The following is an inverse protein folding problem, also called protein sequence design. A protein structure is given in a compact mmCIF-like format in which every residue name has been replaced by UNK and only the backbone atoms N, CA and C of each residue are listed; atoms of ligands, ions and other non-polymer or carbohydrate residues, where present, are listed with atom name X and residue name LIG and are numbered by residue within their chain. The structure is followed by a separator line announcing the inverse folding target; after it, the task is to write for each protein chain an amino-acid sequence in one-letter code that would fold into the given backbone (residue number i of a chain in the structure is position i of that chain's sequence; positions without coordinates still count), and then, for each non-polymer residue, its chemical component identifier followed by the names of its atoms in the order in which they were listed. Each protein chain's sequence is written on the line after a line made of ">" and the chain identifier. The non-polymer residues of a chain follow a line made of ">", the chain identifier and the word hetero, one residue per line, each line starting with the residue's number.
data_IF_829683434982
#
_entry.id   IF_829683434982
#
_cell.length_a   1.000
_cell.length_b   1.000
_cell.length_c   1.000
_cell.angle_alpha   90.00
_cell.angle_beta   90.00
_cell.angle_gamma   90.00
#
_symmetry.space_group_name_H-M   'P 1'
#
loop_
_entity.id
_entity.type
_entity.pdbx_description
1 polymer ?
#
# COMPACT_ATOMS: atom_id res chain seq x y z
N UNK A 1 -12.10 18.63 -33.75
CA UNK A 1 -10.93 18.01 -33.49
C UNK A 1 -10.70 16.73 -32.73
N UNK A 2 -10.13 15.59 -33.58
CA UNK A 2 -10.14 14.11 -32.38
C UNK A 2 -8.54 14.00 -32.11
N UNK A 3 -8.65 13.96 -30.99
CA UNK A 3 -7.38 13.29 -30.02
C UNK A 3 -7.05 12.18 -30.17
N UNK A 4 -5.71 11.78 -30.27
CA UNK A 4 -4.73 10.85 -30.60
C UNK A 4 -4.09 10.67 -29.12
N UNK A 5 -4.16 9.75 -28.59
CA UNK A 5 -3.40 9.35 -27.07
C UNK A 5 -2.45 8.74 -27.70
N UNK A 6 -1.21 8.41 -26.55
CA UNK A 6 -0.63 7.53 -26.37
C UNK A 6 -1.19 5.88 -26.06
N UNK A 7 -0.39 4.76 -26.05
CA UNK A 7 -1.02 3.31 -26.67
C UNK A 7 -1.03 3.12 -24.65
N UNK A 8 0.10 3.14 -24.30
CA UNK A 8 -0.33 3.20 -22.71
C UNK A 8 -1.40 3.80 -21.94
N UNK A 9 -2.15 4.78 -22.53
CA UNK A 9 -3.61 5.15 -21.49
C UNK A 9 -4.42 4.14 -21.92
N UNK A 10 -4.40 3.50 -23.03
CA UNK A 10 -5.56 2.06 -22.81
C UNK A 10 -5.08 1.37 -21.56
N UNK A 11 -3.90 1.09 -20.91
CA UNK A 11 -4.09 0.35 -19.52
C UNK A 11 -4.35 0.91 -18.74
N UNK A 12 -5.29 1.86 -18.36
CA UNK A 12 -5.53 2.70 -17.10
C UNK A 12 -7.33 2.90 -17.76
N UNK A 13 -7.98 1.73 -16.90
CA UNK A 13 -9.47 1.60 -17.15
C UNK A 13 -9.76 3.08 -16.12
N UNK A 14 -11.35 2.94 -16.51
CA UNK A 14 -12.05 4.09 -14.58
C UNK A 14 -11.27 3.33 -13.83
N UNK A 15 -11.29 3.87 -12.57
CA UNK A 15 -11.29 3.36 -11.20
C UNK A 15 -11.99 2.88 -10.45
N UNK A 16 -12.55 2.07 -10.47
CA UNK A 16 -13.98 1.98 -9.60
C UNK A 16 -13.87 2.64 -8.17
N UNK A 17 -12.51 2.63 -7.24
CA UNK A 17 -12.49 3.42 -6.08
C UNK A 17 -12.08 4.52 -6.32
N UNK A 18 -11.88 5.33 -7.26
CA UNK A 18 -12.11 6.61 -7.26
C UNK A 18 -13.61 6.97 -7.28
N UNK A 19 -14.36 6.71 -7.94
CA UNK A 19 -15.70 6.89 -7.79
C UNK A 19 -16.66 6.86 -6.98
N UNK A 20 -16.17 5.30 -5.93
CA UNK A 20 -16.64 5.09 -5.01
C UNK A 20 -16.00 6.38 -3.93
N UNK A 21 -14.85 6.75 -3.85
CA UNK A 21 -14.42 7.79 -2.71
C UNK A 21 -15.16 8.98 -3.04
N UNK A 22 -15.61 9.54 -4.28
CA UNK A 22 -16.43 10.80 -4.55
C UNK A 22 -17.31 10.37 -3.77
N UNK A 23 -18.22 9.78 -3.99
CA UNK A 23 -19.38 9.05 -2.80
C UNK A 23 -19.40 9.42 -1.53
N UNK A 24 -18.03 8.85 -1.17
CA UNK A 24 -17.85 9.10 0.46
C UNK A 24 -17.73 10.49 1.35
N UNK A 25 -17.72 11.38 0.32
CA UNK A 25 -17.58 12.91 0.44
C UNK A 25 -19.16 13.27 1.18
N UNK A 26 -20.08 12.45 0.47
CA UNK A 26 -21.55 13.11 1.06
C UNK A 26 -21.84 12.61 2.28
N UNK A 27 -23.02 13.35 3.28
CA UNK A 27 -23.23 13.67 4.30
C UNK A 27 -24.23 12.36 5.03
N UNK A 28 -23.72 11.85 5.63
CA UNK A 28 -24.36 10.50 6.31
C UNK A 28 -23.81 9.29 5.72
N UNK A 29 -23.11 9.14 4.78
CA UNK A 29 -21.92 7.92 4.26
C UNK A 29 -21.54 7.59 4.93
N UNK A 30 -21.09 6.17 5.78
CA UNK A 30 -20.16 5.07 6.24
C UNK A 30 -19.49 4.90 5.49
N UNK A 31 -17.96 5.18 5.17
CA UNK A 31 -16.71 4.53 4.35
C UNK A 31 -16.29 3.46 4.82
N UNK A 32 -16.46 2.61 4.60
CA UNK A 32 -15.21 1.55 4.79
C UNK A 32 -14.45 1.40 3.14
N UNK A 33 -14.51 2.25 2.44
CA UNK A 33 -13.76 2.09 1.17
C UNK A 33 -12.50 2.82 0.97
N UNK A 34 -11.85 3.67 1.92
CA UNK A 34 -11.12 4.75 1.87
C UNK A 34 -9.88 3.93 2.10
N UNK A 35 -8.61 4.26 2.14
CA UNK A 35 -7.66 3.55 2.56
C UNK A 35 -6.41 4.68 3.45
N UNK A 36 -7.33 5.71 3.75
CA UNK A 36 -6.48 6.86 4.40
C UNK A 36 -6.15 6.22 6.13
N UNK A 37 -5.70 6.68 6.60
CA UNK A 37 -4.95 6.91 7.55
C UNK A 37 -6.20 8.32 8.54
N UNK A 38 -6.19 7.55 9.99
CA UNK A 38 -7.47 8.56 10.49
C UNK A 38 -7.00 9.93 11.12
N UNK A 39 -8.05 10.74 10.84
CA UNK A 39 -7.23 12.57 10.91
C UNK A 39 -6.94 12.72 12.66
N UNK A 40 -7.43 12.04 13.40
CA UNK A 40 -7.00 11.81 14.91
C UNK A 40 -5.47 11.61 14.79
N UNK A 41 -5.31 10.90 14.26
CA UNK A 41 -3.74 10.41 14.43
C UNK A 41 -2.95 11.18 13.85
N UNK A 42 -2.90 12.18 13.21
CA UNK A 42 -1.81 13.12 12.70
C UNK A 42 -1.30 14.11 13.67
N UNK A 43 0.10 14.11 13.67
CA UNK A 43 0.64 15.17 15.09
C UNK A 43 0.51 16.76 14.45
N UNK A 44 -0.80 17.13 14.19
CA UNK A 44 -0.52 19.40 13.89
C UNK A 44 -0.72 19.25 14.37
N UNK A 45 -0.34 19.74 15.86
CA UNK A 45 0.49 20.74 16.82
C UNK A 45 1.97 20.37 16.63
N UNK A 46 2.63 19.37 16.52
CA UNK A 46 3.77 19.25 16.24
C UNK A 46 4.43 19.75 15.02
N UNK A 47 3.68 19.33 13.50
CA UNK A 47 3.94 19.93 12.33
C UNK A 47 3.48 21.23 12.31
N UNK A 48 2.63 22.16 12.80
CA UNK A 48 2.63 23.23 12.54
C UNK A 48 3.88 24.04 13.64
N UNK A 49 4.47 23.79 14.98
CA UNK A 49 5.64 24.04 15.10
C UNK A 49 6.80 23.55 14.24
N UNK A 50 6.89 22.75 14.12
CA UNK A 50 8.25 22.64 13.06
C UNK A 50 8.16 23.60 11.75
N UNK A 51 6.93 23.81 11.40
CA UNK A 51 6.65 24.43 10.32
C UNK A 51 6.85 25.89 10.40
N UNK A 52 6.65 26.25 11.23
CA UNK A 52 6.71 27.86 11.74
C UNK A 52 8.31 27.87 12.30
N UNK A 53 8.78 27.28 12.80
CA UNK A 53 10.70 27.58 13.43
C UNK A 53 11.16 27.26 11.51
N UNK A 54 10.72 26.01 10.76
CA UNK A 54 11.88 26.17 9.73
C UNK A 54 11.36 27.77 8.76
N UNK A 55 10.17 27.75 8.66
CA UNK A 55 9.90 29.22 8.06
C UNK A 55 10.64 30.70 8.29
N UNK A 56 10.41 30.72 10.16
CA UNK A 56 11.05 31.60 10.44
C UNK A 56 12.76 31.92 10.67
N UNK A 57 13.22 30.44 10.62
CA UNK A 57 14.93 30.54 10.45
C UNK A 57 15.30 30.40 9.67
N UNK A 58 15.07 29.40 8.82
CA UNK A 58 15.19 28.99 7.17
C UNK A 58 14.66 29.39 6.02
N UNK A 59 14.05 30.95 5.36
CA UNK A 59 12.23 31.02 4.30
C UNK A 59 13.59 30.31 3.28
N UNK A 60 14.26 30.85 3.20
CA UNK A 60 15.39 31.02 1.90
C UNK A 60 15.17 29.64 1.13
N UNK A 61 16.00 28.69 2.12
CA UNK A 61 16.26 27.27 2.07
C UNK A 61 15.01 26.58 1.70
N UNK A 62 13.80 26.70 2.80
CA UNK A 62 12.62 25.52 3.10
C UNK A 62 11.90 26.02 1.22
N UNK A 63 11.89 27.19 0.92
CA UNK A 63 11.22 27.83 -0.28
C UNK A 63 11.58 27.49 -1.88
N UNK A 64 13.52 27.20 -1.75
CA UNK A 64 14.34 27.15 -3.03
C UNK A 64 14.15 25.61 -3.39
N UNK A 65 14.33 25.74 -4.56
CA UNK A 65 14.67 24.32 -4.95
C UNK A 65 15.89 23.36 -4.74
N UNK A 66 15.38 22.01 -4.10
CA UNK A 66 16.28 21.12 -3.57
C UNK A 66 16.97 20.57 -4.68
N UNK A 67 18.10 19.61 -4.15
CA UNK A 67 18.25 18.18 -5.19
C UNK A 67 17.47 16.99 -4.91
N UNK A 68 17.49 16.44 -6.25
CA UNK A 68 16.62 15.35 -6.72
C UNK A 68 16.87 14.06 -5.63
N UNK A 69 17.83 13.37 -5.44
CA UNK A 69 18.03 12.79 -4.33
C UNK A 69 17.36 12.93 -2.98
N UNK A 70 17.00 14.23 -2.58
CA UNK A 70 16.05 14.30 -1.49
C UNK A 70 16.93 15.22 -0.39
N UNK A 71 16.19 16.05 0.77
CA UNK A 71 16.89 16.74 1.37
C UNK A 71 17.58 15.95 2.60
N UNK A 72 19.23 16.41 2.56
CA UNK A 72 20.20 15.17 3.00
C UNK A 72 19.96 15.16 4.43
N UNK A 73 19.21 16.05 5.61
CA UNK A 73 19.11 15.41 6.65
C UNK A 73 17.59 14.51 7.52
N UNK A 74 17.00 14.42 5.99
CA UNK A 74 15.70 13.79 5.84
C UNK A 74 16.41 11.78 5.57
N UNK A 75 17.26 12.09 4.62
CA UNK A 75 17.78 10.66 3.74
C UNK A 75 18.58 10.60 5.12
N UNK A 76 19.33 10.97 6.41
CA UNK A 76 20.40 10.34 7.23
C UNK A 76 18.76 9.97 8.32
N UNK A 77 18.31 11.06 8.91
CA UNK A 77 16.87 10.48 9.38
C UNK A 77 16.71 9.36 8.77
N UNK A 78 16.05 8.70 7.88
CA UNK A 78 15.81 7.89 7.32
C UNK A 78 16.63 6.21 7.24
N UNK A 79 18.08 7.25 6.81
CA UNK A 79 18.93 5.85 7.04
C UNK A 79 19.37 5.45 8.42
N UNK A 80 19.38 6.00 8.95
CA UNK A 80 19.28 6.05 10.52
C UNK A 80 18.69 5.05 11.41
N UNK A 81 17.02 5.40 11.35
CA UNK A 81 15.80 4.64 11.67
C UNK A 81 16.34 2.84 10.85
N UNK A 82 16.17 3.21 9.48
CA UNK A 82 16.01 2.09 8.61
C UNK A 82 17.13 1.10 9.01
N UNK A 83 18.42 1.73 9.22
CA UNK A 83 19.72 0.80 9.95
C UNK A 83 19.56 0.04 11.13
N UNK A 84 18.86 1.27 12.04
CA UNK A 84 19.12 0.81 13.72
C UNK A 84 18.13 0.03 14.00
N UNK A 85 16.62 0.28 13.49
CA UNK A 85 15.30 0.12 13.95
C UNK A 85 14.89 -1.73 12.94
N UNK A 86 15.20 -1.16 11.83
CA UNK A 86 14.48 -2.77 11.01
C UNK A 86 15.59 -3.17 9.78
N UNK A 87 17.03 -2.97 10.39
CA UNK A 87 18.21 -3.17 9.59
C UNK A 87 18.26 -3.47 8.19
N UNK A 88 17.06 -3.11 7.54
CA UNK A 88 16.77 -2.67 6.01
C UNK A 88 17.50 -1.17 5.10
N UNK A 89 18.74 -0.85 5.85
CA UNK A 89 19.93 -0.03 4.83
C UNK A 89 20.92 -0.62 5.53
N UNK A 90 21.44 -0.84 4.46
CA UNK A 90 23.20 -1.45 4.41
C UNK A 90 24.30 -0.07 4.35
N UNK A 91 25.30 -0.58 4.27
CA UNK A 91 26.80 0.38 3.39
C UNK A 91 26.70 0.45 2.19
N UNK A 92 25.92 -0.07 1.56
CA UNK A 92 26.19 0.07 -0.04
C UNK A 92 24.47 0.47 -0.76
N UNK A 93 23.50 0.81 0.25
CA UNK A 93 22.39 1.52 0.49
C UNK A 93 22.41 2.94 -0.05
N UNK A 94 21.43 3.20 -1.54
CA UNK A 94 21.38 4.60 -1.73
C UNK A 94 19.91 4.71 -0.82
N UNK A 95 19.47 6.06 -0.93
CA UNK A 95 18.19 6.59 -0.54
C UNK A 95 17.68 7.19 -1.33
N UNK A 96 16.75 7.23 -1.84
CA UNK A 96 15.94 8.22 -2.65
C UNK A 96 14.71 8.99 -1.87
N UNK A 97 14.16 10.22 -1.53
CA UNK A 97 13.24 10.49 -1.43
C UNK A 97 12.21 11.11 -2.18
N UNK A 98 10.81 10.10 -1.98
CA UNK A 98 9.84 10.62 -3.41
C UNK A 98 8.35 11.17 -2.67
N UNK A 99 7.74 11.82 -3.87
CA UNK A 99 6.45 12.44 -3.62
C UNK A 99 5.50 11.23 -3.03
N UNK A 100 5.39 10.87 -2.31
CA UNK A 100 5.32 9.24 -1.64
C UNK A 100 5.04 8.06 -2.14
N UNK A 101 5.22 6.87 -1.84
CA UNK A 101 5.25 5.77 -2.04
C UNK A 101 4.92 5.61 -3.84
N UNK A 102 3.90 5.98 -3.96
CA UNK A 102 3.23 5.99 -5.50
C UNK A 102 3.92 6.38 -6.66
N UNK A 103 5.14 7.18 -6.18
CA UNK A 103 6.06 7.59 -7.42
C UNK A 103 7.49 7.15 -7.08
N UNK A 104 7.45 6.42 -5.54
CA UNK A 104 8.80 5.47 -6.04
C UNK A 104 8.65 4.00 -6.61
N UNK A 105 7.43 3.91 -7.09
CA UNK A 105 7.06 2.37 -7.66
C UNK A 105 6.93 2.70 -8.75
N UNK A 106 6.37 3.98 -9.21
CA UNK A 106 6.46 4.65 -10.57
C UNK A 106 7.83 5.01 -11.37
N UNK A 107 8.48 5.06 -10.54
CA UNK A 107 10.37 5.62 -10.79
C UNK A 107 11.25 4.47 -11.15
N UNK A 108 10.40 3.61 -10.00
CA UNK A 108 11.29 1.98 -10.49
C UNK A 108 10.66 1.67 -11.79
N UNK A 109 9.62 1.09 -11.83
CA UNK A 109 8.44 0.68 -12.78
C UNK A 109 9.42 1.55 -14.14
N UNK A 110 9.58 2.43 -14.32
CA UNK A 110 9.85 3.23 -15.50
C UNK A 110 11.19 3.14 -15.44
N UNK A 111 12.11 2.86 -14.56
CA UNK A 111 13.68 2.66 -14.65
C UNK A 111 13.64 1.50 -15.12
N UNK A 112 13.29 0.12 -15.11
CA UNK A 112 13.31 -0.87 -15.25
C UNK A 112 12.67 -2.07 -16.61
N UNK A 113 11.19 -1.52 -16.81
CA UNK A 113 10.79 -2.17 -17.81
C UNK A 113 10.49 -1.40 -19.12
N UNK A 114 10.30 -2.17 -20.41
CA UNK A 114 10.33 -2.11 -21.32
C UNK A 114 8.89 -3.00 -22.06
N UNK A 115 8.51 -2.36 -22.86
CA UNK A 115 7.08 -3.14 -23.10
C UNK A 115 7.63 -4.40 -23.42
N UNK A 116 6.43 -5.34 -22.81
CA UNK A 116 6.84 -6.83 -23.08
C UNK A 116 7.61 -7.56 -22.33
N UNK A 117 8.05 -6.78 -21.23
CA UNK A 117 8.69 -7.13 -19.84
C UNK A 117 7.67 -7.79 -18.98
N UNK A 118 8.06 -8.76 -18.16
CA UNK A 118 6.86 -9.02 -17.14
C UNK A 118 7.19 -8.63 -15.88
N UNK A 119 6.07 -8.42 -15.27
CA UNK A 119 6.18 -8.75 -13.55
C UNK A 119 5.50 -9.11 -12.96
N UNK A 120 5.98 -10.19 -12.04
CA UNK A 120 5.12 -11.14 -10.71
C UNK A 120 4.89 -9.78 -9.43
N UNK A 121 3.46 -9.99 -9.46
CA UNK A 121 3.02 -9.40 -8.28
C UNK A 121 1.52 -10.58 -7.26
N UNK A 122 1.72 -10.27 -6.11
CA UNK A 122 0.33 -10.56 -5.33
C UNK A 122 -0.62 -10.67 -6.38
N UNK A 123 -1.83 -11.41 -6.32
CA UNK A 123 -3.22 -11.39 -7.07
C UNK A 123 -4.03 -12.05 -6.02
N UNK A 124 -5.02 -11.07 -5.41
CA UNK A 124 -5.18 -9.17 -5.51
C UNK A 124 -3.68 -8.78 -5.08
N UNK A 125 -3.97 -7.60 -5.36
CA UNK A 125 -2.69 -6.59 -5.12
C UNK A 125 -3.44 -5.17 -5.13
N UNK A 126 -2.69 -4.10 -4.97
CA UNK A 126 -2.55 -2.52 -4.35
C UNK A 126 -3.03 -2.34 -6.13
N UNK A 127 -4.16 -1.80 -6.54
CA UNK A 127 -4.37 -1.41 -8.27
C UNK A 127 -3.64 0.02 -8.70
N UNK A 128 -3.09 0.77 -7.77
CA UNK A 128 -2.60 2.24 -8.09
C UNK A 128 -1.04 1.69 -8.79
N UNK A 129 -0.54 0.77 -7.72
CA UNK A 129 1.12 -0.06 -8.52
C UNK A 129 0.68 -0.56 -9.21
N UNK A 130 -0.23 -1.35 -9.48
CA UNK A 130 -0.27 -2.01 -10.97
C UNK A 130 -0.65 -1.68 -11.89
N UNK A 131 -0.88 -0.19 -11.99
CA UNK A 131 -1.60 0.71 -13.10
C UNK A 131 -0.10 1.28 -13.30
N UNK A 132 0.67 1.86 -12.35
CA UNK A 132 1.69 2.37 -12.45
C UNK A 132 2.91 1.55 -13.25
N UNK A 133 2.75 0.30 -12.69
CA UNK A 133 3.54 -0.88 -13.49
C UNK A 133 3.45 -0.74 -14.97
N UNK A 134 1.92 -1.07 -15.11
CA UNK A 134 0.84 -1.69 -16.39
C UNK A 134 1.78 -0.27 -17.67
N UNK A 135 1.51 1.09 -16.94
CA UNK A 135 2.19 1.46 -17.74
C UNK A 135 3.69 1.71 -18.31
N UNK A 136 4.21 0.95 -18.35
CA UNK A 136 5.55 0.48 -19.35
C UNK A 136 5.66 -0.46 -19.46
N UNK A 137 5.42 -1.51 -19.32
CA UNK A 137 5.20 -3.05 -19.61
C UNK A 137 4.13 -3.36 -20.57
N UNK A 138 3.65 -2.87 -20.92
CA UNK A 138 2.24 -3.09 -22.12
C UNK A 138 1.30 -3.86 -21.22
N UNK A 139 0.97 -3.80 -19.52
CA UNK A 139 0.22 -4.60 -18.89
C UNK A 139 0.53 -5.78 -18.72
N UNK A 140 1.95 -6.18 -19.31
CA UNK A 140 2.15 -8.21 -18.70
C UNK A 140 2.18 -8.03 -17.32
N UNK A 141 1.48 -8.01 -16.43
CA UNK A 141 1.60 -8.65 -14.90
C UNK A 141 1.26 -10.15 -14.33
N UNK A 142 1.55 -11.16 -13.96
CA UNK A 142 1.94 -12.53 -13.39
C UNK A 142 1.38 -12.32 -12.36
N UNK A 143 0.16 -12.39 -11.72
CA UNK A 143 -0.47 -12.55 -10.88
C UNK A 143 -0.31 -13.66 -9.99
N UNK A 144 0.34 -14.09 -8.77
CA UNK A 144 0.87 -14.94 -7.73
C UNK A 144 -0.87 -15.16 -7.00
N UNK A 145 -0.99 -15.90 -6.75
CA UNK A 145 -2.03 -16.28 -5.37
C UNK A 145 -1.64 -15.81 -3.79
N UNK A 146 -2.60 -15.25 -3.06
CA UNK A 146 -2.49 -14.82 -1.70
C UNK A 146 -3.12 -16.28 -1.12
N UNK A 147 -2.77 -16.66 0.16
CA UNK A 147 -3.65 -17.27 1.44
C UNK A 147 -3.24 -16.56 2.31
N UNK A 148 -3.79 -17.07 3.88
CA UNK A 148 -3.29 -16.86 4.98
C UNK A 148 -1.84 -16.49 5.65
N UNK A 149 -0.89 -16.99 5.03
CA UNK A 149 0.41 -16.71 5.08
C UNK A 149 1.14 -15.60 4.01
N UNK A 150 -0.02 -15.41 2.93
CA UNK A 150 0.60 -14.52 1.59
C UNK A 150 0.79 -14.59 0.35
N UNK A 151 1.81 -14.41 -0.70
CA UNK A 151 1.72 -14.85 -1.37
C UNK A 151 2.35 -16.27 -1.89
N UNK A 152 1.94 -17.20 -2.57
CA UNK A 152 1.95 -18.69 -2.62
C UNK A 152 3.24 -18.65 -3.55
N UNK A 153 4.25 -19.62 -2.98
CA UNK A 153 5.62 -19.61 -3.25
C UNK A 153 5.77 -20.79 -4.34
N UNK A 154 5.25 -21.86 -3.95
CA UNK A 154 4.98 -22.74 -4.96
C UNK A 154 4.56 -22.54 -6.52
N UNK A 155 3.73 -21.63 -6.41
CA UNK A 155 3.14 -20.50 -7.68
C UNK A 155 4.09 -19.57 -8.04
N UNK A 156 4.31 -19.03 -7.25
CA UNK A 156 6.04 -18.18 -7.62
C UNK A 156 7.08 -18.60 -8.23
N UNK A 157 7.30 -19.94 -7.66
CA UNK A 157 8.58 -20.90 -8.53
C UNK A 157 8.21 -21.34 -9.77
N UNK A 158 7.05 -21.41 -9.87
CA UNK A 158 6.58 -22.11 -11.30
C UNK A 158 6.41 -20.84 -12.09
N UNK A 159 6.20 -19.69 -12.18
CA UNK A 159 5.76 -18.68 -12.96
C UNK A 159 7.01 -18.38 -13.19
N UNK A 160 8.16 -18.32 -12.13
CA UNK A 160 9.62 -17.93 -12.38
C UNK A 160 10.42 -18.76 -13.44
N UNK A 161 9.59 -20.09 -13.45
CA UNK A 161 10.22 -21.44 -14.38
C UNK A 161 9.46 -20.88 -15.70
N UNK A 162 8.49 -20.57 -15.74
CA UNK A 162 8.05 -20.52 -17.23
C UNK A 162 7.49 -19.47 -17.95
N UNK A 163 7.70 -18.21 -16.68
CA UNK A 163 7.53 -16.66 -17.43
C UNK A 163 8.98 -16.58 -18.32
N UNK A 164 9.28 -15.53 -18.97
CA UNK A 164 10.26 -14.65 -19.68
C UNK A 164 10.44 -13.82 -19.32
N UNK A 165 11.79 -13.42 -19.44
CA UNK A 165 11.75 -11.82 -19.28
C UNK A 165 11.28 -10.75 -17.82
N UNK A 166 10.68 -11.58 -17.03
CA UNK A 166 10.43 -11.45 -15.65
C UNK A 166 11.63 -10.18 -15.08
N UNK A 167 11.27 -9.23 -14.53
CA UNK A 167 12.79 -7.77 -14.17
C UNK A 167 12.11 -7.75 -12.68
N UNK A 168 11.06 -7.82 -12.22
CA UNK A 168 10.93 -7.60 -10.36
C UNK A 168 9.88 -8.76 -10.50
N UNK A 169 9.73 -8.95 -8.90
CA UNK A 169 8.63 -9.13 -7.96
C UNK A 169 8.09 -7.87 -7.53
N UNK A 170 6.67 -7.75 -7.58
CA UNK A 170 6.50 -6.88 -6.68
C UNK A 170 5.72 -7.09 -5.14
N UNK A 171 5.82 -6.95 -4.44
CA UNK A 171 5.25 -7.78 -3.30
C UNK A 171 4.90 -6.36 -1.60
N UNK A 172 3.22 -6.47 -1.56
CA UNK A 172 3.65 -5.72 -0.18
C UNK A 172 3.46 -6.74 0.55
N UNK A 173 4.86 -7.26 1.71
CA UNK A 173 4.45 -8.42 2.47
C UNK A 173 3.95 -8.21 3.38
N UNK A 174 3.50 -7.09 4.42
CA UNK A 174 3.56 -6.68 5.23
C UNK A 174 1.82 -5.87 5.43
N UNK A 175 1.06 -6.51 6.09
CA UNK A 175 -0.28 -6.02 6.06
C UNK A 175 -1.06 -5.82 4.64
N UNK A 176 -0.78 -6.34 3.59
CA UNK A 176 -0.88 -6.76 2.32
C UNK A 176 -2.22 -5.58 1.97
N UNK A 177 -2.25 -4.87 0.97
CA UNK A 177 -3.66 -4.23 0.23
C UNK A 177 -4.11 -5.09 -1.13
N UNK A 178 -5.18 -5.77 -1.19
CA UNK A 178 -5.84 -5.30 0.01
C UNK A 178 -6.53 -6.40 1.02
N UNK A 179 -5.87 -7.39 1.14
CA UNK A 179 -6.09 -8.40 1.82
C UNK A 179 -5.75 -8.78 3.56
N UNK A 180 -5.22 -7.49 3.75
CA UNK A 180 -4.92 -7.40 5.11
C UNK A 180 -3.48 -8.32 5.92
N UNK A 181 -3.18 -9.28 5.04
CA UNK A 181 -2.42 -10.68 5.08
C UNK A 181 -0.70 -9.70 5.58
N UNK A 182 0.24 -11.35 6.04
CA UNK A 182 1.11 -10.92 6.60
C UNK A 182 2.12 -12.18 5.64
N UNK A 183 3.43 -11.37 4.81
CA UNK A 183 3.81 -12.63 4.33
C UNK A 183 4.50 -13.39 5.58
N UNK A 184 4.84 -14.56 5.72
CA UNK A 184 5.16 -15.49 6.72
C UNK A 184 6.86 -14.77 6.38
N UNK A 185 7.74 -15.37 7.65
CA UNK A 185 9.31 -15.42 7.55
C UNK A 185 9.81 -16.61 6.56
N UNK A 186 9.17 -17.35 6.83
CA UNK A 186 9.55 -18.83 5.92
C UNK A 186 9.20 -18.10 4.53
N UNK A 187 8.17 -17.28 4.38
CA UNK A 187 8.23 -17.30 2.78
C UNK A 187 8.78 -15.89 2.11
N UNK A 188 9.02 -15.11 2.92
CA UNK A 188 10.28 -14.05 2.87
C UNK A 188 11.87 -14.63 2.39
N UNK A 189 11.84 -15.57 3.23
CA UNK A 189 12.93 -16.51 2.90
C UNK A 189 12.81 -16.80 1.55
N UNK A 190 11.64 -17.74 1.17
CA UNK A 190 12.15 -18.50 0.10
C UNK A 190 11.65 -17.16 -0.77
N UNK A 191 10.62 -16.62 -0.92
CA UNK A 191 10.74 -15.40 -1.90
C UNK A 191 12.35 -14.60 -2.25
N UNK A 192 12.80 -14.76 -1.24
CA UNK A 192 14.27 -13.85 -1.69
C UNK A 192 15.11 -14.96 -2.33
N UNK A 193 15.26 -16.45 -2.05
CA UNK A 193 16.44 -17.49 -2.42
C UNK A 193 15.69 -17.91 -3.92
N UNK A 194 14.46 -17.78 -4.19
CA UNK A 194 13.48 -17.67 -5.51
C UNK A 194 14.35 -16.45 -6.45
N UNK A 195 14.49 -15.58 -6.14
CA UNK A 195 15.09 -14.14 -6.53
C UNK A 195 16.21 -14.05 -7.28
N UNK A 196 17.00 -14.63 -6.33
CA UNK A 196 18.80 -14.88 -6.52
C UNK A 196 19.16 -16.31 -7.39
N UNK A 197 17.88 -17.29 -6.98
CA UNK A 197 17.86 -18.11 -8.19
C UNK A 197 17.63 -18.08 -9.87
N UNK A 198 16.48 -17.29 -9.72
CA UNK A 198 16.38 -16.80 -11.04
C UNK A 198 16.57 -15.53 -11.58
N UNK A 199 17.69 -14.75 -10.97
CA UNK A 199 17.95 -13.28 -11.40
C UNK A 199 17.32 -12.28 -11.46
N UNK A 200 16.17 -12.44 -10.55
CA UNK A 200 15.23 -11.06 -10.72
C UNK A 200 15.11 -10.38 -9.63
N UNK A 201 14.95 -8.92 -9.69
CA UNK A 201 14.39 -8.35 -8.36
C UNK A 201 13.45 -8.47 -7.99
N UNK A 202 13.61 -7.87 -6.33
CA UNK A 202 12.18 -7.29 -5.30
C UNK A 202 12.02 -6.09 -5.25
N UNK A 203 11.04 -5.56 -5.67
CA UNK A 203 10.51 -4.29 -5.15
C UNK A 203 9.44 -4.66 -3.94
N UNK A 204 9.80 -4.56 -2.91
CA UNK A 204 9.30 -4.27 -1.42
C UNK A 204 8.41 -3.23 -1.40
N UNK A 205 6.99 -3.67 -1.78
CA UNK A 205 6.06 -1.80 -0.68
C UNK A 205 5.43 -2.16 0.21
N UNK A 206 6.10 -1.46 1.47
CA UNK A 206 5.88 -1.61 2.42
C UNK A 206 5.50 -0.35 3.35
N UNK A 207 4.13 0.38 2.70
CA UNK A 207 3.67 1.60 3.64
C UNK A 207 2.82 1.18 4.94
N UNK A 208 2.57 -0.04 5.48
CA UNK A 208 2.19 -0.36 6.65
C UNK A 208 2.96 -0.59 7.90
N UNK A 209 4.54 -1.70 7.38
CA UNK A 209 4.94 -2.10 8.39
C UNK A 209 4.94 -1.51 9.40
N UNK A 210 5.34 -0.46 9.95
CA UNK A 210 4.93 -0.12 11.27
C UNK A 210 3.74 0.25 12.31
N UNK A 211 3.23 -0.31 11.25
CA UNK A 211 0.90 -0.59 12.07
C UNK A 211 0.84 -1.90 12.43
N UNK A 212 1.54 -2.50 12.91
CA UNK A 212 1.39 -3.81 13.90
C UNK A 212 0.69 -3.55 15.32
N UNK A 213 -0.34 -4.45 15.21
CA UNK A 213 -1.19 -4.07 16.64
C UNK A 213 -0.98 -5.22 17.01
N UNK A 214 -0.76 -6.43 16.79
CA UNK A 214 -0.83 -8.04 17.37
C UNK A 214 0.42 -8.68 16.86
N UNK A 215 1.15 -9.89 17.11
CA UNK A 215 2.14 -10.73 17.12
C UNK A 215 3.19 -9.81 17.15
N UNK A 216 3.89 -10.90 16.45
CA UNK A 216 5.82 -10.36 16.29
C UNK A 216 5.94 -9.63 15.20
N UNK A 217 7.02 -8.87 15.42
CA UNK A 217 7.62 -8.33 14.34
C UNK A 217 8.72 -9.27 13.10
N UNK A 218 7.95 -9.03 12.25
CA UNK A 218 8.51 -9.63 11.08
C UNK A 218 9.54 -9.08 10.45
N UNK A 219 10.75 -9.49 10.29
CA UNK A 219 11.93 -8.37 9.65
C UNK A 219 11.19 -8.33 8.25
N UNK A 220 11.65 -7.38 7.07
CA UNK A 220 11.72 -7.04 5.75
C UNK A 220 12.33 -7.94 5.22
N UNK A 221 11.93 -8.43 3.57
CA UNK A 221 12.68 -8.68 2.85
C UNK A 221 14.07 -8.22 2.75
N UNK A 222 14.00 -6.91 2.89
CA UNK A 222 15.43 -6.11 2.39
C UNK A 222 16.10 -6.55 3.67
N UNK A 223 16.02 -6.03 4.56
CA UNK A 223 16.52 -6.74 6.17
C UNK A 223 17.38 -7.88 5.84
N UNK A 224 17.67 -8.58 4.85
CA UNK A 224 17.83 -10.25 4.76
C UNK A 224 18.57 -10.30 3.50
N UNK A 225 18.45 -8.94 2.69
CA UNK A 225 19.30 -8.68 1.21
C UNK A 225 20.56 -8.51 1.54
N UNK A 226 21.31 -9.94 1.10
CA UNK A 226 22.87 -9.53 1.25
C UNK A 226 23.57 -9.36 -0.18
N UNK A 227 22.88 -9.30 -1.50
CA UNK A 227 23.15 -9.30 -2.36
C UNK A 227 22.53 -8.30 -3.47
N UNK A 228 22.09 -7.37 -2.89
CA UNK A 228 21.83 -5.85 -3.38
C UNK A 228 20.77 -6.54 -4.53
N UNK A 229 19.69 -7.16 -4.63
CA UNK A 229 18.20 -7.21 -5.12
C UNK A 229 17.22 -7.17 -5.01
N UNK A 230 17.29 -6.52 -3.55
CA UNK A 230 15.65 -5.95 -2.93
C UNK A 230 15.96 -4.66 -3.10
N UNK A 231 15.09 -3.58 -3.35
CA UNK A 231 14.55 -2.28 -3.20
C UNK A 231 13.42 -2.11 -2.69
N UNK A 232 13.53 -1.04 -1.35
CA UNK A 232 12.44 -1.18 -0.22
C UNK A 232 11.82 -0.12 -0.65
N UNK A 233 10.83 0.17 -0.76
CA UNK A 233 10.09 1.02 -0.97
C UNK A 233 8.83 1.45 -0.09
N UNK A 234 9.42 2.81 0.96
CA UNK A 234 8.74 3.04 2.09
C UNK A 234 7.78 4.45 2.24
N UNK A 235 6.91 4.91 3.19
CA UNK A 235 5.99 5.96 3.07
C UNK A 235 5.77 6.83 4.28
N UNK A 236 6.00 7.82 4.76
CA UNK A 236 5.73 8.43 5.80
C UNK A 236 4.03 8.62 6.26
N UNK A 237 3.33 8.84 5.02
CA UNK A 237 1.86 8.64 4.47
C UNK A 237 1.62 8.05 5.75
N UNK A 238 1.60 7.08 6.03
CA UNK A 238 0.45 6.12 7.45
C UNK A 238 1.10 6.52 9.26
N UNK A 239 2.16 6.73 8.82
CA UNK A 239 2.43 7.20 10.65
C UNK A 239 2.54 8.85 10.64
N UNK A 240 2.95 9.65 9.90
CA UNK A 240 2.53 11.43 9.48
C UNK A 240 1.05 11.53 9.36
N UNK A 241 1.18 11.70 7.82
CA UNK A 241 0.15 12.35 7.47
C UNK A 241 -0.03 12.06 5.99
N UNK A 242 -1.31 11.68 5.13
CA UNK A 242 -0.85 11.15 3.44
C UNK A 242 -0.91 12.59 2.83
N UNK A 243 -0.95 13.89 3.08
CA UNK A 243 -0.83 15.23 2.52
C UNK A 243 0.47 15.98 2.26
N UNK A 244 0.90 15.26 3.40
CA UNK A 244 2.88 15.63 3.11
C UNK A 244 3.32 15.29 1.71
N UNK A 245 3.21 13.84 1.15
CA UNK A 245 3.36 13.18 0.15
C UNK A 245 5.33 13.30 0.00
N UNK A 246 5.00 12.21 1.16
CA UNK A 246 7.17 12.21 1.65
C UNK A 246 6.79 10.11 1.62
N UNK A 247 7.23 9.65 0.64
CA UNK A 247 7.91 8.62 0.35
C UNK A 247 9.33 8.71 0.25
N UNK A 248 9.79 7.19 0.14
CA UNK A 248 11.56 6.81 -0.38
C UNK A 248 11.32 5.41 -0.90
N UNK A 249 12.86 5.22 -1.19
CA UNK A 249 13.32 4.46 -1.85
C UNK A 249 14.34 3.80 -1.02
N UNK A 250 14.95 2.55 -1.08
CA UNK A 250 16.04 2.12 -0.24
C UNK A 250 16.39 1.05 -1.09
N UNK A 251 17.58 0.87 -1.19
CA UNK A 251 18.62 -0.31 -2.42
C UNK A 251 19.93 0.34 -2.94
N UNK A 252 20.33 -0.91 -3.63
CA UNK A 252 21.62 -0.81 -3.93
C UNK A 252 22.13 0.70 -4.50
N UNK A 253 23.16 1.30 -4.06
CA UNK A 253 23.25 2.71 -4.86
C UNK A 253 23.40 2.85 -6.34
N UNK A 254 23.53 1.75 -6.92
CA UNK A 254 23.45 2.02 -8.37
C UNK A 254 21.99 1.70 -8.86
N UNK A 255 20.91 1.47 -8.34
CA UNK A 255 19.64 1.48 -8.62
C UNK A 255 19.25 2.66 -8.17
N UNK A 256 19.31 2.97 -6.73
CA UNK A 256 19.00 4.26 -6.69
C UNK A 256 19.41 5.25 -7.61
N UNK A 257 20.83 5.65 -7.99
CA UNK A 257 21.20 6.31 -8.90
C UNK A 257 20.39 6.65 -10.17
N UNK A 258 20.03 5.48 -10.84
CA UNK A 258 19.38 5.32 -11.80
C UNK A 258 18.01 5.75 -11.68
N UNK A 259 17.13 5.47 -10.62
CA UNK A 259 15.78 5.71 -10.81
C UNK A 259 15.67 7.11 -10.24
N UNK A 260 16.43 7.71 -9.52
CA UNK A 260 17.11 9.49 -9.35
C UNK A 260 16.68 9.70 -10.68
N UNK A 261 17.33 9.74 -11.84
CA UNK A 261 16.96 10.38 -12.91
C UNK A 261 15.51 10.10 -13.70
N UNK A 262 15.45 9.50 -13.68
CA UNK A 262 13.38 9.00 -13.91
C UNK A 262 12.93 10.45 -13.12
N UNK A 263 12.97 10.36 -11.41
CA UNK A 263 12.61 11.43 -10.79
C UNK A 263 12.97 12.44 -11.55
N UNK A 264 14.03 12.94 -11.20
CA UNK A 264 14.66 14.22 -11.92
C UNK A 264 13.42 14.72 -12.89
N UNK A 265 13.15 13.69 -14.18
CA UNK A 265 12.78 14.15 -15.61
C UNK A 265 11.37 13.98 -15.27
N UNK A 266 10.34 13.78 -13.95
CA UNK A 266 9.46 13.86 -13.75
C UNK A 266 8.67 14.92 -12.43
N UNK A 267 9.55 15.07 -11.76
CA UNK A 267 9.29 16.97 -10.60
C UNK A 267 10.21 17.30 -10.39
N UNK A 268 11.50 16.96 -10.44
CA UNK A 268 12.98 17.53 -9.96
C UNK A 268 13.06 17.04 -8.62
N UNK A 269 12.15 17.64 -7.94
CA UNK A 269 12.78 17.49 -6.24
C UNK A 269 10.90 17.35 -5.63
N UNK A 270 10.98 16.11 -4.34
CA UNK A 270 9.88 16.26 -3.58
C UNK A 270 9.90 17.89 -2.78
N UNK A 271 9.28 18.54 -2.51
CA UNK A 271 8.73 19.71 -1.30
C UNK A 271 10.00 19.60 -0.50
N UNK A 272 10.98 20.24 -0.48
CA UNK A 272 12.09 20.77 0.27
C UNK A 272 11.25 21.19 2.20
N UNK A 273 10.45 21.95 2.24
CA UNK A 273 9.84 22.57 2.79
C UNK A 273 8.97 20.97 4.24
N UNK A 274 8.59 20.17 3.25
CA UNK A 274 7.90 18.93 3.36
C UNK A 274 9.10 17.83 3.64
N UNK A 275 10.07 18.15 3.20
CA UNK A 275 10.94 17.17 3.64
C UNK A 275 11.83 17.57 5.08
N UNK A 276 11.91 18.52 5.11
CA UNK A 276 12.75 19.35 6.47
C UNK A 276 11.47 19.12 6.97
N UNK A 277 10.28 19.38 7.56
CA UNK A 277 9.29 19.22 8.22
C UNK A 277 9.79 17.80 8.94
N UNK A 278 9.05 16.39 8.20
CA UNK A 278 9.58 14.88 8.19
C UNK A 278 11.15 15.03 9.27
N UNK A 279 12.34 15.68 8.54
CA UNK A 279 13.42 15.66 9.26
C UNK A 279 13.42 15.76 10.48
N UNK A 280 13.08 16.92 10.96
CA UNK A 280 12.59 17.37 11.78
C UNK A 280 12.12 16.62 13.18
N UNK A 281 10.27 16.16 12.76
CA UNK A 281 9.95 15.05 13.23
C UNK A 281 10.87 13.44 13.69
N UNK A 282 11.38 13.26 13.13
CA UNK A 282 11.72 12.01 12.78
C UNK A 282 13.02 12.25 14.01
N UNK A 283 13.41 13.51 14.04
CA UNK A 283 15.12 13.66 14.72
C UNK A 283 14.78 13.83 16.03
N UNK A 284 13.78 14.63 16.57
CA UNK A 284 13.43 15.48 17.48
C UNK A 284 12.28 14.95 18.15
N UNK A 285 11.52 13.92 17.64
CA UNK A 285 9.75 13.79 18.01
C UNK A 285 10.35 12.44 18.60
N UNK A 286 9.06 12.04 19.65
CA UNK A 286 9.29 10.28 19.85
C UNK A 286 8.24 9.57 18.97
N UNK A 287 9.20 9.45 17.70
CA UNK A 287 8.49 8.58 16.62
C UNK A 287 7.85 7.45 17.29
N UNK A 288 8.55 6.96 17.74
CA UNK A 288 7.57 5.08 18.30
C UNK A 288 6.89 5.68 18.96
N UNK A 289 6.65 6.45 20.57
CA UNK A 289 5.41 6.31 20.75
C UNK A 289 4.07 7.49 19.98
N UNK A 290 4.72 7.56 19.07
CA UNK A 290 3.10 8.23 18.27
C UNK A 290 2.50 7.28 17.26
N UNK A 291 3.60 6.60 16.78
CA UNK A 291 3.28 5.07 16.13
C UNK A 291 2.70 4.40 16.76
N UNK A 292 2.96 3.85 18.03
CA UNK A 292 2.24 3.61 19.17
C UNK A 292 0.67 3.97 19.54
N UNK A 293 0.59 4.97 19.61
CA UNK A 293 -1.04 5.59 19.63
C UNK A 293 -1.79 5.61 18.56
N UNK A 294 -0.56 5.24 17.28
CA UNK A 294 -2.10 5.32 15.98
C UNK A 294 -2.51 4.05 16.10
N UNK A 295 -1.36 2.71 16.57
CA UNK A 295 -1.42 1.20 16.59
C UNK A 295 -2.08 0.74 17.41
N UNK A 296 -2.82 1.62 18.89
CA UNK A 296 -3.59 1.34 19.66
C UNK A 296 -4.89 2.01 19.16
N UNK A 297 -5.38 3.17 18.64
CA UNK A 297 -6.00 3.66 17.99
C UNK A 297 -6.87 2.49 16.81
N UNK A 298 -6.19 2.02 15.88
CA UNK A 298 -6.52 1.44 14.84
C UNK A 298 -7.01 -0.30 15.18
N UNK A 299 -5.85 -0.74 16.79
CA UNK A 299 -6.28 -2.57 17.36
C UNK A 299 -7.46 -2.07 18.13
N UNK A 300 -8.10 -1.21 18.29
CA UNK A 300 -9.20 -0.41 18.62
C UNK A 300 -10.41 -0.61 17.97
N UNK A 301 -10.19 -0.03 16.67
CA UNK A 301 -11.18 -0.16 15.84
C UNK A 301 -11.19 -1.44 14.67
N UNK A 302 -9.93 -1.67 14.66
CA UNK A 302 -9.62 -2.98 14.06
C UNK A 302 -10.56 -4.02 15.11
N UNK A 303 -10.60 -4.39 16.47
CA UNK A 303 -11.44 -5.08 17.19
C UNK A 303 -12.83 -5.21 17.20
N UNK A 304 -13.33 -3.89 17.11
CA UNK A 304 -14.48 -3.55 16.49
C UNK A 304 -15.18 -4.58 15.58
N UNK A 305 -14.36 -4.00 14.31
CA UNK A 305 -15.19 -4.68 12.91
C UNK A 305 -14.66 -5.71 13.14
N UNK A 306 -13.67 -6.74 13.76
CA UNK A 306 -13.68 -8.22 13.71
C UNK A 306 -15.16 -8.51 14.94
N UNK A 307 -15.29 -7.85 15.57
CA UNK A 307 -16.17 -8.56 16.64
C UNK A 307 -17.55 -8.66 15.86
N UNK A 308 -17.80 -7.15 14.83
CA UNK A 308 -19.02 -7.06 14.45
C UNK A 308 -19.46 -7.61 13.13
N UNK A 309 -18.15 -8.25 12.03
CA UNK A 309 -17.98 -9.47 10.92
C UNK A 309 -18.03 -10.82 11.92
N UNK A 310 -17.83 -10.59 13.13
CA UNK A 310 -18.24 -12.15 13.10
C UNK A 310 -20.07 -12.72 13.44
N UNK A 311 -20.44 -12.04 13.53
CA UNK A 311 -21.82 -11.85 13.11
C UNK A 311 -22.15 -12.22 11.84
N UNK A 312 -21.80 -11.89 10.64
CA UNK A 312 -22.06 -12.27 9.24
C UNK A 312 -22.35 -13.65 8.88
N UNK A 313 -22.61 -14.12 7.87
CA UNK A 313 -23.16 -15.51 7.25
C UNK A 313 -21.97 -16.08 7.24
N UNK A 314 -22.05 -17.26 7.79
CA UNK A 314 -20.68 -18.28 8.10
C UNK A 314 -20.30 -19.00 7.08
N UNK A 315 -21.08 -18.61 5.71
CA UNK A 315 -20.49 -18.83 4.40
C UNK A 315 -19.72 -18.05 3.85
N UNK A 316 -19.70 -16.68 5.00
CA UNK A 316 -18.53 -15.57 4.21
C UNK A 316 -16.91 -16.17 4.77
N UNK A 317 -15.96 -16.06 4.28
CA UNK A 317 -14.65 -16.09 4.79
C UNK A 317 -14.16 -14.59 4.71
N UNK A 318 -13.22 -14.27 6.56
CA UNK A 318 -12.37 -13.22 6.04
C UNK A 318 -11.33 -13.29 6.58
N UNK A 319 -10.76 -11.73 6.09
CA UNK A 319 -9.35 -12.19 7.28
C UNK A 319 -9.15 -11.34 8.20
N UNK A 320 -8.29 -12.08 9.19
CA UNK A 320 -8.25 -11.38 10.65
C UNK A 320 -6.69 -10.66 10.80
N UNK A 321 -6.59 -9.46 10.20
CA UNK A 321 -4.94 -8.96 9.81
C UNK A 321 -4.77 -8.22 11.47
N UNK A 322 -3.04 -8.84 11.85
CA UNK A 322 -2.39 -8.07 13.22
C UNK A 322 -1.85 -6.80 12.55
N UNK A 323 -2.08 -6.22 11.55
CA UNK A 323 -2.02 -4.60 11.40
C UNK A 323 -2.42 -4.07 10.18
N UNK A 324 -2.05 -3.08 9.80
CA UNK A 324 -2.35 -2.27 8.47
C UNK A 324 -3.56 -1.66 8.72
N UNK A 325 -4.67 -1.17 7.74
CA UNK A 325 -6.10 -0.60 7.65
C UNK A 325 -6.94 -1.36 7.06
N UNK A 326 -6.73 -2.59 6.39
CA UNK A 326 -7.92 -3.28 5.80
C UNK A 326 -7.92 -4.79 6.06
N UNK A 327 -9.67 -5.32 5.96
CA UNK A 327 -10.00 -6.69 6.53
C UNK A 327 -10.41 -7.27 4.65
N UNK A 328 -10.45 -8.14 4.42
CA UNK A 328 -10.66 -9.04 3.20
C UNK A 328 -11.78 -10.35 3.36
N UNK A 329 -12.48 -9.88 2.92
CA UNK A 329 -14.06 -10.82 2.94
C UNK A 329 -14.60 -11.55 1.35
N UNK A 330 -14.79 -13.06 1.77
CA UNK A 330 -15.14 -13.74 0.02
C UNK A 330 -16.25 -14.60 0.51
N UNK A 331 -17.52 -13.91 -0.09
CA UNK A 331 -18.61 -14.83 -0.37
C UNK A 331 -18.50 -15.94 -0.85
N UNK A 332 -19.51 -17.16 -0.81
CA UNK A 332 -19.31 -18.27 -1.73
C UNK A 332 -19.00 -17.84 -3.17
N UNK A 333 -18.51 -19.00 -4.10
CA UNK A 333 -17.87 -19.01 -5.60
C UNK A 333 -19.46 -18.60 -6.12
N UNK A 334 -19.96 -17.73 -7.45
CA UNK A 334 -20.90 -17.49 -7.69
C UNK A 334 -21.73 -16.30 -7.46
N UNK A 335 -21.38 -15.91 -6.56
CA UNK A 335 -22.07 -14.43 -5.60
C UNK A 335 -21.11 -13.30 -6.32
N UNK A 336 -21.66 -12.30 -6.93
CA UNK A 336 -21.07 -10.93 -6.97
C UNK A 336 -21.42 -9.76 -5.94
N UNK A 337 -19.89 -9.60 -5.51
CA UNK A 337 -20.18 -8.55 -4.88
C UNK A 337 -20.62 -7.51 -4.99
N UNK A 338 -20.53 -6.77 -6.52
CA UNK A 338 -20.49 -5.40 -6.89
C UNK A 338 -22.75 -5.30 -6.60
N UNK A 339 -23.25 -6.29 -6.82
CA UNK A 339 -24.65 -6.59 -6.84
C UNK A 339 -24.98 -6.20 -4.77
N UNK A 340 -24.33 -7.13 -3.90
CA UNK A 340 -24.21 -6.71 -2.67
C UNK A 340 -23.87 -5.21 -2.64
N UNK A 341 -22.51 -4.47 -3.07
CA UNK A 341 -22.34 -3.16 -3.01
C UNK A 341 -23.70 -2.34 -3.58
N UNK A 342 -24.71 -2.61 -4.34
CA UNK A 342 -25.45 -1.27 -4.94
C UNK A 342 -26.84 -1.78 -3.65
N UNK A 343 -27.15 -2.53 -3.14
CA UNK A 343 -28.06 -3.03 -1.92
C UNK A 343 -27.36 -2.28 -0.56
N UNK A 344 -26.01 -2.70 -0.44
CA UNK A 344 -25.64 -2.09 1.07
C UNK A 344 -25.76 -0.49 0.71
N UNK A 345 -25.52 -0.30 -0.24
CA UNK A 345 -25.18 1.50 -0.33
C UNK A 345 -26.82 2.60 -0.35
N UNK A 346 -27.74 1.35 -0.78
CA UNK A 346 -28.90 1.79 -0.93
C UNK A 346 -29.67 1.71 0.55
N UNK A 347 -29.40 0.34 1.26
CA UNK A 347 -30.07 0.55 2.54
C UNK A 347 -29.51 1.28 3.63
N UNK A 348 -27.93 1.51 3.46
CA UNK A 348 -27.34 2.16 4.67
C UNK A 348 -26.41 3.29 4.23
N UNK A 349 -26.32 3.26 3.10
CA UNK A 349 -25.44 4.49 2.64
C UNK A 349 -23.96 4.45 2.95
N UNK A 350 -23.71 2.59 3.03
CA UNK A 350 -22.57 2.09 3.46
C UNK A 350 -21.72 1.64 2.24
N UNK A 351 -20.13 2.46 1.86
CA UNK A 351 -19.30 2.52 0.60
C UNK A 351 -18.80 1.19 1.29
N UNK A 352 -17.96 -0.01 0.84
CA UNK A 352 -16.55 -0.88 0.32
C UNK A 352 -16.36 -0.42 -0.81
N UNK A 353 -15.43 -1.31 -1.00
CA UNK A 353 -14.88 -1.63 -3.03
C UNK A 353 -14.62 -2.99 -2.81
N UNK A 354 -15.45 -3.47 -4.23
CA UNK A 354 -15.65 -5.14 -4.59
C UNK A 354 -14.16 -5.30 -5.10
N UNK A 355 -14.40 -6.81 -4.78
CA UNK A 355 -12.76 -7.56 -4.95
C UNK A 355 -11.85 -7.17 -6.53
N UNK A 356 -13.37 -7.06 -7.59
CA UNK A 356 -12.37 -7.14 -9.25
C UNK A 356 -11.49 -5.82 -8.79
N UNK A 357 -11.70 -4.54 -8.29
CA UNK A 357 -10.72 -3.47 -8.35
C UNK A 357 -9.84 -3.87 -7.97
N UNK A 358 -8.84 -4.85 -7.16
CA UNK A 358 -7.86 -4.95 -6.82
C UNK A 358 -6.98 -6.34 -7.86
N UNK A 359 -8.27 -6.87 -8.87
CA UNK A 359 -7.64 -8.18 -9.37
C UNK A 359 -6.49 -8.05 -10.55
N UNK A 360 -5.40 -8.67 -10.66
CA UNK A 360 -4.40 -8.45 -12.39
C UNK A 360 -5.34 -8.80 -13.45
N UNK A 361 -6.36 -9.93 -13.50
CA UNK A 361 -7.04 -10.00 -14.52
C UNK A 361 -8.65 -9.78 -14.43
N UNK A 362 -9.31 -9.74 -15.47
CA UNK A 362 -10.47 -9.64 -15.54
C UNK A 362 -11.81 -10.51 -15.12
N UNK A 363 -12.65 -10.17 -14.38
CA UNK A 363 -13.20 -11.36 -14.13
C UNK A 363 -12.65 -11.98 -12.46
N UNK A 364 -11.36 -11.29 -12.13
CA UNK A 364 -11.50 -12.49 -10.79
C UNK A 364 -11.70 -11.33 -9.87
N UNK A 365 -11.88 -12.39 -8.13
CA UNK A 365 -12.66 -11.95 -6.93
C UNK A 365 -13.49 -11.12 -6.96
N UNK A 366 -14.55 -11.43 -8.00
CA UNK A 366 -15.91 -11.51 -8.24
C UNK A 366 -17.14 -11.09 -6.86
N UNK A 367 -16.90 -12.16 -6.24
CA UNK A 367 -17.47 -12.96 -4.61
C UNK A 367 -16.59 -11.79 -3.83
N UNK A 368 -15.24 -11.41 -3.99
CA UNK A 368 -14.79 -10.85 -2.78
C UNK A 368 -15.13 -9.14 -2.81
N UNK A 369 -14.96 -8.38 -0.95
CA UNK A 369 -15.04 -7.06 -1.01
C UNK A 369 -13.83 -6.73 0.24
N UNK A 370 -13.06 -5.83 0.17
CA UNK A 370 -12.23 -5.32 1.33
C UNK A 370 -12.99 -4.05 1.75
N UNK A 371 -13.06 -4.27 3.12
CA UNK A 371 -13.14 -3.30 4.29
C UNK A 371 -11.97 -2.73 4.54
N UNK A 372 -12.10 -0.94 5.08
CA UNK A 372 -11.05 -0.31 5.79
C UNK A 372 -11.55 -0.32 7.51
N UNK A 373 -10.73 -0.45 8.36
CA UNK A 373 -11.36 0.42 9.66
C UNK A 373 -10.81 1.21 10.47
N UNK A 374 -9.46 1.71 9.32
CA UNK A 374 -8.60 2.98 10.12
C UNK A 374 -9.73 4.12 10.46
N UNK A 375 -10.51 4.48 9.39
CA UNK A 375 -11.45 5.81 8.90
C UNK A 375 -12.51 6.15 9.82
N UNK A 376 -13.35 4.82 9.82
CA UNK A 376 -14.86 4.97 10.42
C UNK A 376 -14.95 5.37 12.13
N UNK A 377 -15.67 5.74 12.74
CA UNK A 377 -15.64 5.92 14.38
C UNK A 377 -16.09 4.38 14.64
N UNK A 378 -16.01 3.75 16.00
CA UNK A 378 -16.87 2.68 16.52
C UNK A 378 -17.95 2.52 16.24
N UNK A 379 -18.94 3.65 16.06
CA UNK A 379 -20.59 3.34 15.91
C UNK A 379 -20.70 3.30 14.22
N UNK A 380 -20.15 3.68 14.10
CA UNK A 380 -20.11 3.80 12.31
C UNK A 380 -19.53 2.23 11.71
N UNK A 381 -18.71 1.70 12.60
CA UNK A 381 -18.56 0.22 12.28
C UNK A 381 -19.26 -0.52 12.63
N UNK A 382 -19.73 -0.47 13.80
CA UNK A 382 -20.99 -1.29 13.76
C UNK A 382 -22.49 -1.06 13.53
N UNK A 383 -23.28 0.37 12.79
CA UNK A 383 -24.19 0.90 12.15
C UNK A 383 -23.54 0.01 10.88
N UNK A 384 -22.60 0.62 10.61
CA UNK A 384 -22.19 -0.11 8.78
C UNK A 384 -21.95 -1.53 8.35
N UNK A 385 -21.77 -2.50 9.30
CA UNK A 385 -21.80 -3.45 9.63
C UNK A 385 -22.97 -4.35 9.60
N UNK A 386 -23.74 -3.59 10.78
CA UNK A 386 -24.92 -4.22 10.70
C UNK A 386 -25.92 -4.30 9.63
N UNK A 387 -25.71 -3.48 8.39
CA UNK A 387 -26.12 -3.02 7.21
C UNK A 387 -25.54 -4.03 6.05
N UNK A 388 -24.42 -4.74 6.39
CA UNK A 388 -23.54 -5.37 5.46
C UNK A 388 -23.81 -6.48 5.97
N UNK A 389 -23.89 -7.10 7.25
CA UNK A 389 -24.67 -8.59 8.06
C UNK A 389 -25.89 -8.53 7.20
N UNK A 390 -26.80 -7.59 7.33
CA UNK A 390 -28.07 -7.56 6.69
C UNK A 390 -27.86 -8.14 5.30
N UNK A 391 -27.05 -7.70 4.78
CA UNK A 391 -27.75 -7.57 3.15
C UNK A 391 -26.74 -8.80 2.44
N UNK A 392 -25.67 -9.64 3.38
CA UNK A 392 -25.06 -10.43 2.96
C UNK A 392 -26.16 -11.60 3.39
N UNK A 393 -26.94 -11.96 4.44
CA UNK A 393 -27.85 -12.89 4.21
C UNK A 393 -28.85 -12.52 3.70
N UNK A 394 -29.47 -11.53 3.44
CA UNK A 394 -30.50 -11.58 2.49
C UNK A 394 -30.06 -12.04 0.72
N UNK A 395 -28.88 -11.61 0.55
CA UNK A 395 -28.38 -11.80 -0.61
C UNK A 395 -27.97 -13.25 -0.94
N UNK A 396 -27.39 -14.09 0.11
CA UNK A 396 -26.90 -15.76 -0.06
C UNK A 396 -28.18 -16.43 0.28
N UNK A 397 -29.37 -16.01 1.02
CA UNK A 397 -30.36 -16.41 0.75
C UNK A 397 -31.15 -16.63 -0.38
N UNK A 398 -31.64 -15.56 -1.08
CA UNK A 398 -32.08 -15.30 -2.41
C UNK A 398 -31.75 -16.09 -3.58
N UNK A 399 -30.07 -16.51 -3.53
CA UNK A 399 -30.05 -17.05 -4.73
C UNK A 399 -29.87 -18.82 -4.39
N UNK A 400 -29.87 -19.33 -3.19
CA UNK A 400 -29.62 -20.50 -2.52
C UNK A 400 -31.25 -21.62 -2.82
N UNK A 401 -32.46 -20.62 -3.52
CA UNK A 401 -33.35 -21.32 -3.96
C UNK A 401 -33.29 -21.29 -5.61
#
# INVERSE_FOLDING_TARGET
>A
MQYTYADRMNAFGRSPIREVLKLATHPGVISFAAGSPNPSTYPIGEMRDILCKLLDEQPTRMLQYGISEGYPPLQDALRKRMREKYQSCGAGDGILVTSGAQQAIESFAKTFLNEGDGVICENPSFISSLNAIRSYNGGRLIGIPVDDEGMRMDYLEDALRREKNIKFIYTIPTFQNPTGVTLSLQRRKQMLDLAKQYNVMILEDSPYFELRYSGEYIPTIKSMDTEGIVTFAGSLSKILAPGIRVGFLIGPDEVIKKVTKCKQISDVHTSTLMQAMCSEYLTNYDVDGHIQKICDVYRASRDVMLDTIGHIDSRVRYTRPEGGLFLWAEMPKGYAAEKLLDCILAEGKVLMISGPAFAVNEGEFTNCFRLNFSMPTHEQIRQGMDVINRCVRAYLNEQGK
#
